data_IF_804788592623
#
_entry.id   IF_804788592623
#
_cell.length_a   1.000
_cell.length_b   1.000
_cell.length_c   1.000
_cell.angle_alpha   90.00
_cell.angle_beta   90.00
_cell.angle_gamma   90.00
#
_symmetry.space_group_name_H-M   'P 1'
#
loop_
_entity.id
_entity.type
_entity.pdbx_description
1 polymer ?
#
# COMPACT_ATOMS: atom_id res chain seq x y z
N UNK A 1 -66.10 -41.38 -23.50
CA UNK A 1 -65.19 -40.75 -24.48
C UNK A 1 -63.89 -41.15 -24.23
N UNK A 2 -63.16 -41.90 -24.92
CA UNK A 2 -61.83 -41.82 -25.16
C UNK A 2 -61.08 -41.03 -25.25
N UNK A 3 -60.04 -41.26 -24.54
CA UNK A 3 -58.26 -40.40 -25.41
C UNK A 3 -57.20 -40.92 -24.77
N UNK A 4 -57.06 -42.53 -24.10
CA UNK A 4 -55.88 -43.01 -23.83
C UNK A 4 -55.00 -42.27 -24.94
N UNK A 5 -54.21 -41.56 -25.47
CA UNK A 5 -52.94 -41.72 -26.53
C UNK A 5 -51.89 -41.80 -25.91
N UNK A 6 -51.17 -42.94 -25.93
CA UNK A 6 -50.02 -44.05 -25.75
C UNK A 6 -49.23 -43.49 -26.97
N UNK A 7 -48.17 -42.33 -26.82
CA UNK A 7 -46.90 -42.03 -27.83
C UNK A 7 -45.84 -43.44 -27.46
N UNK A 8 -45.90 -44.04 -28.96
CA UNK A 8 -45.17 -45.16 -28.69
C UNK A 8 -43.90 -43.99 -29.26
N UNK A 9 -42.94 -44.54 -28.67
CA UNK A 9 -40.95 -43.65 -29.23
C UNK A 9 -41.05 -44.75 -29.64
N UNK A 10 -40.71 -44.89 -31.04
CA UNK A 10 -39.24 -45.49 -31.64
C UNK A 10 -38.14 -45.57 -31.33
N UNK A 11 -37.93 -46.75 -31.66
CA UNK A 11 -36.50 -47.63 -31.57
C UNK A 11 -35.03 -46.92 -31.77
N UNK A 12 -35.27 -46.55 -32.87
CA UNK A 12 -33.80 -45.12 -32.97
C UNK A 12 -33.97 -43.99 -32.17
N UNK A 13 -34.76 -43.62 -31.62
CA UNK A 13 -35.10 -42.63 -30.58
C UNK A 13 -34.53 -43.15 -29.58
N UNK A 14 -34.58 -44.42 -28.78
CA UNK A 14 -34.90 -44.86 -27.90
C UNK A 14 -32.99 -45.28 -27.89
N UNK A 15 -32.68 -45.66 -28.70
CA UNK A 15 -31.44 -45.68 -29.26
C UNK A 15 -30.08 -44.64 -29.12
N UNK A 16 -31.08 -43.69 -29.67
CA UNK A 16 -29.88 -41.85 -29.72
C UNK A 16 -30.02 -41.65 -28.52
N UNK A 17 -31.38 -41.91 -27.23
CA UNK A 17 -31.11 -41.17 -26.17
C UNK A 17 -30.25 -42.11 -25.08
N UNK A 18 -30.02 -43.40 -25.34
CA UNK A 18 -29.20 -43.96 -24.62
C UNK A 18 -27.89 -44.18 -24.62
N UNK A 19 -27.50 -43.53 -26.11
CA UNK A 19 -26.28 -42.84 -26.45
C UNK A 19 -25.94 -41.91 -25.94
N UNK A 20 -26.48 -40.71 -25.89
CA UNK A 20 -26.47 -39.38 -25.24
C UNK A 20 -26.77 -39.41 -23.78
N UNK A 21 -26.97 -40.57 -23.14
CA UNK A 21 -27.37 -40.67 -21.35
C UNK A 21 -25.73 -42.09 -20.82
N UNK A 22 -24.81 -42.06 -21.68
CA UNK A 22 -24.02 -42.70 -21.35
C UNK A 22 -23.30 -42.31 -20.50
N UNK A 23 -23.47 -41.83 -18.98
CA UNK A 23 -23.10 -41.78 -18.07
C UNK A 23 -21.52 -42.20 -17.83
N UNK A 24 -20.76 -42.17 -18.21
CA UNK A 24 -19.23 -42.11 -17.42
C UNK A 24 -19.26 -42.36 -16.02
N UNK A 25 -19.36 -43.81 -15.74
CA UNK A 25 -19.16 -43.96 -14.41
C UNK A 25 -18.07 -43.77 -13.55
N UNK A 26 -17.71 -42.48 -13.15
CA UNK A 26 -16.24 -42.17 -12.09
C UNK A 26 -16.20 -43.45 -11.13
N UNK A 27 -15.10 -44.14 -11.76
CA UNK A 27 -14.64 -45.09 -10.95
C UNK A 27 -14.84 -44.39 -9.19
N UNK A 28 -14.96 -45.82 -8.00
CA UNK A 28 -14.92 -44.93 -6.68
C UNK A 28 -13.84 -44.69 -6.25
N UNK A 29 -13.68 -43.48 -6.48
CA UNK A 29 -12.57 -42.85 -5.92
C UNK A 29 -11.60 -43.58 -3.95
N UNK A 30 -10.62 -43.55 -4.52
CA UNK A 30 -10.12 -44.68 -3.57
C UNK A 30 -9.86 -43.74 -1.78
N UNK A 31 -10.43 -44.15 -0.76
CA UNK A 31 -10.44 -43.03 0.69
C UNK A 31 -9.01 -42.62 0.35
N UNK A 32 -7.52 -43.08 0.35
CA UNK A 32 -6.30 -42.22 -0.08
C UNK A 32 -6.24 -41.38 -1.17
N UNK A 33 -7.59 -41.17 -2.16
CA UNK A 33 -6.91 -40.42 -3.58
C UNK A 33 -8.25 -39.26 -2.24
N UNK A 34 -9.50 -39.50 -2.52
CA UNK A 34 -10.16 -38.38 -1.75
C UNK A 34 -9.10 -37.47 -0.35
N UNK A 35 -8.39 -38.12 0.11
CA UNK A 35 -7.45 -37.56 1.02
C UNK A 35 -6.63 -36.42 0.13
N UNK A 36 -5.72 -37.44 -0.66
CA UNK A 36 -4.91 -36.37 -1.81
C UNK A 36 -5.35 -35.70 -1.97
N UNK A 37 -6.48 -35.70 -2.75
CA UNK A 37 -7.59 -34.07 -3.35
C UNK A 37 -7.89 -33.51 -2.32
N UNK A 38 -8.33 -33.44 -1.29
CA UNK A 38 -8.37 -32.69 -0.09
C UNK A 38 -7.54 -32.06 0.36
N UNK A 39 -5.88 -32.46 0.43
CA UNK A 39 -4.84 -31.45 0.83
C UNK A 39 -4.12 -31.02 -0.73
N UNK A 40 -4.56 -31.73 -1.50
CA UNK A 40 -4.11 -30.85 -3.01
C UNK A 40 -4.72 -29.66 -3.01
N UNK A 41 -5.94 -29.49 -2.57
CA UNK A 41 -7.15 -28.07 -2.63
C UNK A 41 -6.52 -27.27 -1.56
N UNK A 42 -6.26 -28.25 -0.32
CA UNK A 42 -5.96 -27.04 0.76
C UNK A 42 -4.29 -26.50 0.35
N UNK A 43 -3.84 -27.27 -0.39
CA UNK A 43 -2.33 -26.76 -0.96
C UNK A 43 -2.20 -25.64 -1.67
N UNK A 44 -3.47 -25.42 -2.87
CA UNK A 44 -3.56 -24.37 -3.67
C UNK A 44 -4.63 -22.95 -3.04
N UNK A 45 -5.54 -23.56 -2.34
CA UNK A 45 -6.09 -22.54 -1.53
C UNK A 45 -5.09 -21.38 -0.65
N UNK A 46 -4.16 -22.57 0.18
CA UNK A 46 -2.66 -22.17 0.78
C UNK A 46 -2.04 -20.93 -0.34
N UNK A 47 -1.97 -21.80 -0.65
CA UNK A 47 -0.73 -20.92 -2.29
C UNK A 47 -1.29 -19.76 -2.99
N UNK A 48 -2.91 -20.08 -3.08
CA UNK A 48 -3.87 -18.65 -3.09
C UNK A 48 -3.60 -17.61 -2.00
N UNK A 49 -4.12 -17.78 -1.20
CA UNK A 49 -4.45 -16.95 -0.13
C UNK A 49 -2.69 -16.15 0.51
N UNK A 50 -1.41 -17.23 0.00
CA UNK A 50 -0.28 -16.65 0.17
C UNK A 50 0.09 -16.04 -0.73
N UNK A 51 -0.18 -15.71 -2.20
CA UNK A 51 -0.43 -14.59 -3.06
C UNK A 51 -1.60 -13.41 -2.85
N UNK A 52 -2.45 -13.61 -2.15
CA UNK A 52 -3.36 -12.65 -2.01
C UNK A 52 -3.01 -11.63 -0.76
N UNK A 53 -1.93 -12.27 -0.03
CA UNK A 53 -1.86 -11.57 1.45
C UNK A 53 -0.63 -10.78 1.05
N UNK A 54 -0.32 -11.25 0.17
CA UNK A 54 1.36 -11.00 0.24
C UNK A 54 1.17 -9.92 -1.06
N UNK A 55 0.26 -9.98 -2.08
CA UNK A 55 0.67 -8.41 -3.10
C UNK A 55 -0.55 -7.82 -3.29
N UNK A 56 -1.85 -8.36 -2.55
CA UNK A 56 -3.29 -7.76 -3.07
C UNK A 56 -3.60 -6.87 -1.31
N UNK A 57 -3.70 -7.56 -0.18
CA UNK A 57 -4.01 -6.62 0.86
C UNK A 57 -3.40 -7.45 2.12
N UNK A 58 -2.95 -6.03 2.22
CA UNK A 58 -1.93 -6.20 3.67
C UNK A 58 -3.19 -5.89 5.01
N UNK A 59 -3.31 -6.75 6.17
CA UNK A 59 -3.53 -6.15 7.50
C UNK A 59 -2.87 -5.64 7.85
N UNK A 60 -2.32 -4.27 8.52
CA UNK A 60 -1.66 -3.53 9.24
C UNK A 60 -2.26 -2.96 10.57
N UNK A 61 -1.30 -3.01 11.44
CA UNK A 61 -1.81 -2.18 12.49
C UNK A 61 -1.09 -0.80 12.82
N UNK A 62 -1.95 -0.15 13.37
CA UNK A 62 -1.19 1.60 13.47
C UNK A 62 -0.38 1.43 14.56
N UNK A 63 0.91 1.69 14.43
CA UNK A 63 1.65 1.63 16.12
C UNK A 63 1.82 3.01 15.87
N UNK A 64 1.19 4.18 15.64
CA UNK A 64 1.90 5.33 16.38
C UNK A 64 0.56 6.22 16.24
N UNK A 65 0.66 7.12 17.01
CA UNK A 65 -0.60 8.11 17.38
C UNK A 65 -0.38 9.40 15.89
N UNK A 66 0.37 9.12 15.39
CA UNK A 66 1.02 10.86 14.45
C UNK A 66 -0.50 10.85 13.55
N UNK A 67 -1.30 9.82 13.72
CA UNK A 67 -2.76 9.89 12.69
C UNK A 67 -3.75 9.79 13.45
N UNK A 68 -3.54 10.00 15.01
CA UNK A 68 -4.52 9.60 15.67
C UNK A 68 -5.86 10.04 15.48
N UNK A 69 -6.34 11.41 15.28
CA UNK A 69 -7.55 11.98 14.76
C UNK A 69 -7.90 11.52 13.22
N UNK A 70 -7.62 10.75 12.62
CA UNK A 70 -8.00 10.16 11.61
C UNK A 70 -7.88 8.68 11.39
N UNK A 71 -6.89 8.07 11.63
CA UNK A 71 -6.93 6.41 12.05
C UNK A 71 -6.38 6.13 13.92
N UNK A 72 -7.06 5.76 14.42
CA UNK A 72 -6.62 5.10 16.10
C UNK A 72 -5.54 4.81 16.14
N UNK A 73 -4.53 4.56 17.69
CA UNK A 73 -3.63 3.89 17.40
C UNK A 73 -4.22 2.14 17.81
N UNK A 74 -3.51 1.65 17.31
CA UNK A 74 -4.46 0.06 17.43
C UNK A 74 -5.25 -0.62 16.59
N UNK A 75 -6.12 0.22 15.83
CA UNK A 75 -6.71 0.05 14.81
C UNK A 75 -6.22 -0.86 13.60
N UNK A 76 -7.02 -1.57 13.36
CA UNK A 76 -6.49 -2.54 12.43
C UNK A 76 -7.21 -2.15 10.80
N UNK A 77 -6.06 -2.19 10.21
CA UNK A 77 -6.52 -1.27 8.27
C UNK A 77 -5.90 -2.29 7.02
N UNK A 78 -7.10 -1.99 6.23
CA UNK A 78 -6.63 -3.20 4.81
C UNK A 78 -5.94 -1.91 4.60
N UNK A 79 -4.61 -2.12 3.56
CA UNK A 79 -3.91 -1.58 2.70
C UNK A 79 -4.02 -2.90 1.40
N UNK A 80 -4.98 -2.16 0.36
CA UNK A 80 -4.22 -2.45 -0.84
C UNK A 80 -2.67 -2.39 -1.32
N UNK A 81 -2.73 -3.24 -1.32
CA UNK A 81 -1.44 -3.05 -2.00
C UNK A 81 -0.56 -3.26 -3.25
N UNK A 82 -2.11 -3.53 -4.33
CA UNK A 82 -1.88 -4.08 -5.38
C UNK A 82 -1.91 -2.42 -6.41
N UNK A 83 -2.54 -1.21 -5.91
CA UNK A 83 -2.86 -0.36 -6.49
C UNK A 83 -1.44 0.53 -7.15
N UNK A 84 -0.40 0.68 -5.94
CA UNK A 84 0.90 1.39 -6.28
C UNK A 84 1.97 0.30 -6.67
N UNK A 85 1.73 -1.02 -7.02
CA UNK A 85 2.78 -1.85 -7.61
C UNK A 85 3.37 -2.51 -6.23
N UNK A 86 2.52 -3.53 -5.62
CA UNK A 86 3.05 -4.59 -4.30
C UNK A 86 4.58 -5.07 -4.92
N UNK A 87 4.96 -4.74 -3.37
CA UNK A 87 6.88 -5.63 -3.60
C UNK A 87 6.46 -6.89 -2.92
N UNK A 88 7.05 -7.80 -3.10
CA UNK A 88 7.66 -9.14 -2.94
C UNK A 88 8.36 -9.17 -1.61
N UNK A 89 8.07 -9.61 -0.41
CA UNK A 89 8.86 -10.05 1.03
C UNK A 89 10.43 -9.23 0.87
N UNK A 90 10.98 -8.33 1.81
CA UNK A 90 12.39 -7.86 1.25
C UNK A 90 12.89 -8.76 2.72
N UNK A 91 12.58 -9.28 3.37
CA UNK A 91 13.20 -10.24 4.29
C UNK A 91 12.68 -11.57 4.73
N UNK A 92 13.20 -12.12 5.42
CA UNK A 92 12.59 -13.71 6.02
C UNK A 92 11.66 -13.53 7.01
N UNK A 93 10.52 -13.75 7.23
CA UNK A 93 9.80 -13.89 8.34
C UNK A 93 11.20 -14.61 9.56
N UNK A 94 10.37 -13.41 10.64
CA UNK A 94 11.86 -13.70 11.86
C UNK A 94 12.89 -14.32 11.74
N UNK A 95 13.91 -12.96 10.55
CA UNK A 95 14.95 -13.05 10.40
C UNK A 95 15.20 -11.63 10.00
N UNK A 96 16.64 -11.08 10.35
CA UNK A 96 17.00 -9.82 9.77
C UNK A 96 18.08 -10.29 8.23
N UNK A 97 17.70 -11.06 7.95
CA UNK A 97 18.02 -11.81 6.18
C UNK A 97 17.20 -11.00 5.08
N UNK A 98 18.09 -9.75 4.43
CA UNK A 98 17.60 -9.73 3.45
C UNK A 98 17.36 -10.52 2.37
N UNK A 99 16.01 -10.38 1.18
CA UNK A 99 16.14 -11.19 0.36
C UNK A 99 16.10 -10.03 -0.56
N UNK A 100 16.07 -10.46 -2.15
CA UNK A 100 16.37 -10.08 -3.41
C UNK A 100 14.78 -9.75 -3.41
N UNK A 101 14.38 -8.45 -3.76
CA UNK A 101 12.82 -8.35 -3.66
C UNK A 101 12.64 -7.78 -5.38
N UNK A 102 11.29 -8.00 -5.80
CA UNK A 102 10.83 -7.38 -7.43
C UNK A 102 9.47 -6.14 -7.03
N UNK A 103 9.23 -5.50 -7.35
CA UNK A 103 7.85 -5.02 -7.62
C UNK A 103 7.07 -4.92 -8.84
N UNK A 104 5.81 -4.96 -8.65
CA UNK A 104 4.97 -5.29 -9.73
C UNK A 104 4.79 -3.79 -10.59
N UNK A 105 4.71 -3.62 -11.11
CA UNK A 105 4.14 -2.50 -11.72
C UNK A 105 3.02 -1.82 -11.26
N UNK A 106 2.47 -0.54 -10.86
CA UNK A 106 1.86 0.17 -10.15
C UNK A 106 0.78 0.48 -11.46
N UNK A 107 -0.36 0.55 -11.29
CA UNK A 107 -1.32 0.36 -11.83
C UNK A 107 -2.18 2.15 -11.70
N UNK A 108 -1.68 2.76 -10.70
CA UNK A 108 -1.89 3.91 -10.15
C UNK A 108 -0.67 4.73 -9.51
N UNK A 109 -0.41 6.19 -9.48
CA UNK A 109 0.96 6.78 -8.90
C UNK A 109 0.14 6.83 -7.76
N UNK A 110 0.99 7.49 -6.24
CA UNK A 110 -0.17 8.29 -5.02
C UNK A 110 -0.36 9.24 -5.56
N UNK A 111 -1.43 10.07 -5.30
CA UNK A 111 -2.12 10.78 -5.59
C UNK A 111 -2.01 12.01 -4.54
N UNK A 112 -2.06 13.52 -4.26
CA UNK A 112 -2.01 14.09 -3.21
C UNK A 112 -3.27 14.01 -2.40
N UNK A 113 -3.23 14.06 -1.19
CA UNK A 113 -4.37 13.45 -0.17
C UNK A 113 -4.67 12.20 0.10
N UNK A 114 -3.91 11.00 -0.68
CA UNK A 114 -3.66 9.61 -0.20
C UNK A 114 -3.52 9.87 1.29
N UNK A 115 -4.00 8.58 1.68
CA UNK A 115 -3.48 7.80 3.09
C UNK A 115 -2.13 6.84 2.52
N UNK A 116 -1.16 7.11 2.68
CA UNK A 116 0.36 6.04 2.28
C UNK A 116 0.57 5.44 3.17
N UNK A 117 0.78 3.87 2.74
CA UNK A 117 1.48 3.11 3.81
C UNK A 117 3.03 3.05 3.32
N UNK A 118 3.94 2.85 3.98
CA UNK A 118 5.33 2.84 3.29
C UNK A 118 6.00 2.17 4.42
N UNK A 119 7.31 1.67 4.37
CA UNK A 119 8.28 1.03 5.03
C UNK A 119 9.24 2.23 5.49
N UNK A 120 9.60 2.40 6.55
CA UNK A 120 10.78 3.33 6.88
C UNK A 120 11.44 3.36 6.88
N UNK A 121 11.91 4.29 5.88
CA UNK A 121 13.49 4.62 4.34
C UNK A 121 14.64 4.84 5.74
N UNK A 122 14.44 4.34 6.94
CA UNK A 122 15.53 5.49 7.89
C UNK A 122 15.70 6.64 8.36
N UNK A 123 16.29 7.53 9.04
CA UNK A 123 16.83 8.43 9.52
C UNK A 123 17.40 9.50 8.47
N UNK A 124 17.69 11.04 8.41
CA UNK A 124 18.04 11.29 7.19
C UNK A 124 19.45 11.07 6.62
N UNK A 125 20.27 10.82 7.72
CA UNK A 125 21.98 10.40 7.19
C UNK A 125 22.08 9.19 7.37
N UNK A 126 20.89 8.18 7.37
CA UNK A 126 20.99 6.57 6.93
C UNK A 126 20.67 6.21 5.84
N UNK A 127 21.74 5.36 4.98
CA UNK A 127 20.83 5.08 3.52
C UNK A 127 20.63 3.96 3.97
N UNK A 128 20.02 3.22 4.71
CA UNK A 128 19.07 1.80 5.35
C UNK A 128 18.52 2.20 6.79
N UNK A 129 17.27 2.11 6.70
CA UNK A 129 16.35 1.57 8.21
C UNK A 129 17.02 1.06 9.14
N UNK A 130 17.67 1.42 10.95
CA UNK A 130 18.11 0.82 11.36
C UNK A 130 16.90 -0.34 11.95
N UNK A 131 15.74 -0.20 11.97
CA UNK A 131 14.87 -0.76 12.24
C UNK A 131 13.78 -1.35 11.14
N UNK A 132 14.23 -2.82 10.58
CA UNK A 132 13.29 -3.60 10.00
C UNK A 132 12.40 -3.50 9.39
N UNK A 133 11.17 -3.67 8.79
CA UNK A 133 9.68 -4.13 8.75
C UNK A 133 8.88 -2.93 9.28
N UNK A 134 9.42 -1.77 9.96
CA UNK A 134 8.31 -0.83 10.38
C UNK A 134 7.62 0.17 9.34
N UNK A 135 6.31 -0.14 9.33
CA UNK A 135 6.06 0.45 8.32
C UNK A 135 4.89 2.18 8.74
N UNK A 136 5.55 3.14 8.09
CA UNK A 136 4.73 4.45 8.42
C UNK A 136 3.37 4.54 7.38
N UNK A 137 2.81 5.65 8.14
CA UNK A 137 1.36 5.74 7.56
C UNK A 137 1.46 7.30 7.77
N UNK A 138 1.11 7.93 6.32
CA UNK A 138 1.37 9.31 6.55
C UNK A 138 0.31 9.58 5.23
N UNK A 139 -0.33 11.15 5.25
CA UNK A 139 -0.90 11.53 3.97
C UNK A 139 0.22 11.99 3.12
N UNK A 140 0.24 11.64 1.75
CA UNK A 140 0.72 12.22 0.62
C UNK A 140 0.20 13.68 0.37
N UNK A 141 0.99 15.07 0.75
CA UNK A 141 0.72 16.22 0.35
C UNK A 141 1.55 16.24 -1.25
N UNK A 142 2.79 16.18 -1.89
CA UNK A 142 2.89 16.70 -3.01
C UNK A 142 3.96 15.08 -4.10
N UNK A 143 3.17 15.05 -4.94
CA UNK A 143 3.61 14.04 -5.73
C UNK A 143 5.28 14.44 -6.57
N UNK A 144 5.78 13.73 -7.22
CA UNK A 144 6.78 14.00 -8.25
C UNK A 144 6.58 15.52 -9.02
N UNK A 145 7.83 16.24 -8.53
CA UNK A 145 7.21 17.34 -9.70
C UNK A 145 6.54 19.08 -8.65
N UNK A 146 6.14 18.15 -7.89
CA UNK A 146 5.11 19.26 -7.14
C UNK A 146 6.08 20.16 -6.16
N UNK A 147 5.72 21.58 -6.10
CA UNK A 147 6.16 22.54 -5.45
C UNK A 147 5.85 22.88 -3.70
N UNK A 148 6.46 22.30 -2.59
CA UNK A 148 5.83 22.42 -1.46
C UNK A 148 6.50 22.98 -0.53
N UNK A 149 5.56 24.51 0.04
CA UNK A 149 5.40 25.29 0.61
C UNK A 149 5.07 25.53 1.75
N UNK A 150 5.37 26.01 3.07
CA UNK A 150 4.74 26.39 4.36
C UNK A 150 4.91 27.43 5.19
N UNK A 151 3.93 28.31 4.90
CA UNK A 151 3.84 29.37 5.77
C UNK A 151 2.95 29.24 6.90
N UNK A 152 3.32 29.86 8.07
CA UNK A 152 3.00 29.84 9.28
C UNK A 152 1.43 28.66 9.41
N UNK A 153 2.50 27.85 8.97
CA UNK A 153 1.47 26.56 8.98
C UNK A 153 0.60 25.93 8.40
N UNK A 154 0.55 26.79 7.44
CA UNK A 154 -0.50 26.42 6.05
C UNK A 154 0.34 26.13 4.75
N UNK A 155 -0.05 24.96 4.51
CA UNK A 155 0.90 24.01 2.95
C UNK A 155 0.02 24.48 1.95
N UNK A 156 1.34 24.98 0.78
CA UNK A 156 1.26 25.01 -0.30
C UNK A 156 1.94 23.87 -1.06
N UNK A 157 1.20 24.07 -2.41
CA UNK A 157 1.48 23.20 -3.29
C UNK A 157 1.39 23.91 -4.59
N UNK A 158 2.44 24.12 -5.45
CA UNK A 158 2.68 24.72 -6.56
C UNK A 158 1.83 26.07 -6.24
N UNK A 159 1.80 26.68 -5.39
CA UNK A 159 1.67 28.08 -4.65
C UNK A 159 0.72 28.12 -4.87
N UNK A 160 -0.59 27.30 -4.64
CA UNK A 160 -1.91 27.08 -4.05
C UNK A 160 -2.25 26.56 -3.10
N UNK A 161 -3.19 27.20 -2.07
CA UNK A 161 -3.30 26.69 -0.32
C UNK A 161 -3.98 24.94 -1.05
N UNK A 162 -3.00 24.06 0.03
CA UNK A 162 -3.28 23.10 0.06
C UNK A 162 -4.38 22.79 0.73
N UNK A 163 -5.37 21.36 0.55
CA UNK A 163 -6.84 21.06 1.60
C UNK A 163 -6.30 20.52 2.31
N UNK A 164 -7.02 21.61 3.83
CA UNK A 164 -6.64 20.47 4.80
C UNK A 164 -7.53 19.74 5.35
N UNK A 165 -7.11 18.83 6.29
CA UNK A 165 -7.33 17.07 6.35
C UNK A 165 -8.71 17.72 7.77
N UNK A 166 -10.01 17.41 7.93
CA UNK A 166 -11.09 17.75 8.37
C UNK A 166 -10.66 17.64 9.82
N UNK A 167 -9.41 16.66 10.58
CA UNK A 167 -9.01 16.27 11.93
C UNK A 167 -7.73 16.78 11.60
N UNK A 168 -6.99 17.54 11.41
CA UNK A 168 -5.86 18.60 11.09
C UNK A 168 -4.88 18.25 12.84
N UNK A 169 -4.51 18.00 13.05
CA UNK A 169 -3.37 18.29 14.49
C UNK A 169 -2.52 19.33 14.50
N UNK A 170 -2.13 20.86 14.57
CA UNK A 170 -1.76 21.63 15.16
C UNK A 170 -0.54 21.04 16.24
N UNK A 171 0.83 20.97 15.88
CA UNK A 171 1.88 20.40 16.89
C UNK A 171 2.15 21.92 17.70
N UNK A 172 2.38 21.94 18.96
CA UNK A 172 3.44 22.73 19.76
C UNK A 172 4.65 22.78 19.07
N UNK A 173 5.24 23.06 17.93
CA UNK A 173 6.65 23.34 17.61
C UNK A 173 7.70 23.34 18.47
N UNK A 174 8.84 23.50 18.11
CA UNK A 174 9.94 23.68 18.80
C UNK A 174 10.01 25.22 19.62
N UNK A 175 9.73 25.82 18.50
CA UNK A 175 9.82 27.43 18.70
C UNK A 175 8.28 28.14 18.71
N UNK A 176 7.57 27.21 17.85
CA UNK A 176 6.16 28.19 17.94
C UNK A 176 5.05 27.21 19.32
N UNK A 177 3.85 27.73 19.33
CA UNK A 177 2.97 27.21 20.18
C UNK A 177 1.65 27.21 19.03
N UNK A 178 1.19 26.03 19.79
CA UNK A 178 -0.40 25.31 19.11
C UNK A 178 -1.16 27.01 18.09
N UNK A 179 -1.22 28.22 18.57
CA UNK A 179 -2.08 29.48 18.00
C UNK A 179 -0.83 29.91 17.35
N UNK A 180 0.09 30.14 17.67
CA UNK A 180 1.38 31.27 17.25
C UNK A 180 2.03 30.31 16.26
N UNK A 181 2.86 30.37 14.72
CA UNK A 181 4.00 29.69 14.28
C UNK A 181 5.35 30.38 14.50
N UNK A 182 6.08 29.28 14.71
CA UNK A 182 7.31 29.83 15.04
C UNK A 182 7.78 31.03 13.63
N UNK A 183 8.43 32.18 13.87
CA UNK A 183 8.97 33.34 13.15
C UNK A 183 9.82 33.00 12.13
N UNK A 184 9.43 33.21 11.08
CA UNK A 184 10.45 32.81 9.96
C UNK A 184 11.79 33.12 9.93
N UNK A 185 12.32 32.34 9.39
CA UNK A 185 14.27 32.67 9.32
C UNK A 185 14.41 31.73 11.01
N UNK A 186 14.01 31.14 11.95
CA UNK A 186 14.30 30.85 13.14
C UNK A 186 14.53 29.28 12.27
N UNK A 187 16.29 28.77 12.58
CA UNK A 187 16.38 27.49 11.26
C UNK A 187 16.09 26.47 12.31
N UNK A 188 15.41 25.04 12.03
CA UNK A 188 15.64 24.33 13.06
C UNK A 188 16.24 22.92 11.90
N UNK A 189 17.34 22.23 12.66
CA UNK A 189 18.68 21.55 12.44
C UNK A 189 18.03 19.96 11.90
N UNK A 190 16.79 19.79 12.63
CA UNK A 190 16.00 18.51 12.04
C UNK A 190 15.32 18.62 10.73
N UNK A 191 15.36 19.71 10.33
CA UNK A 191 14.74 19.83 8.90
C UNK A 191 15.12 20.08 7.94
N UNK A 192 15.46 19.29 6.52
CA UNK A 192 15.45 19.46 5.54
C UNK A 192 15.59 20.24 4.25
N UNK A 193 16.07 21.30 3.92
CA UNK A 193 17.49 20.06 3.51
C UNK A 193 18.59 21.66 4.74
N UNK A 194 19.70 21.12 5.64
CA UNK A 194 20.16 21.12 6.29
C UNK A 194 20.82 22.95 5.62
N UNK A 195 21.29 23.45 6.53
CA UNK A 195 21.75 24.70 6.58
C UNK A 195 20.68 26.03 6.36
N UNK A 196 19.54 25.85 6.00
CA UNK A 196 18.27 26.64 5.86
C UNK A 196 17.94 27.21 6.90
N UNK A 197 17.21 28.66 6.55
CA UNK A 197 16.49 28.88 7.86
C UNK A 197 15.60 28.96 7.99
N UNK A 198 14.90 27.48 7.49
CA UNK A 198 13.29 26.85 7.51
C UNK A 198 13.39 26.62 8.83
N UNK A 199 11.80 26.27 9.28
CA UNK A 199 10.91 25.52 10.52
C UNK A 199 9.86 24.53 9.87
N UNK A 200 9.41 23.96 11.09
CA UNK A 200 8.04 22.88 10.66
C UNK A 200 6.98 24.26 10.37
N UNK A 201 7.25 25.12 11.13
CA UNK A 201 5.95 26.10 10.38
C UNK A 201 6.17 27.09 9.03
N UNK A 202 7.66 27.43 8.80
CA UNK A 202 7.77 28.12 7.82
C UNK A 202 8.87 27.02 7.14
N UNK A 203 8.24 26.86 5.80
CA UNK A 203 9.10 25.71 4.96
C UNK A 203 9.07 25.92 3.23
N UNK A 204 10.30 25.75 2.77
CA UNK A 204 10.43 25.85 1.24
C UNK A 204 10.17 27.17 0.62
N UNK A 205 10.03 27.46 -0.52
CA UNK A 205 9.81 26.35 -0.96
C UNK A 205 10.57 25.17 -1.45
N UNK A 206 10.47 24.04 -1.69
CA UNK A 206 11.14 23.05 -1.93
C UNK A 206 10.39 21.87 -3.07
N UNK A 207 11.37 22.01 -4.46
CA UNK A 207 10.56 20.79 -5.18
C UNK A 207 10.71 19.58 -4.92
N UNK A 208 9.41 18.56 -4.94
CA UNK A 208 9.68 17.34 -4.90
C UNK A 208 10.51 16.74 -6.42
N UNK A 209 11.54 16.01 -6.64
CA UNK A 209 12.15 15.26 -7.94
C UNK A 209 11.33 14.95 -8.36
N UNK A 210 11.26 14.61 -9.53
CA UNK A 210 10.73 13.93 -10.70
C UNK A 210 11.69 12.81 -11.22
N UNK A 211 11.46 12.07 -11.90
CA UNK A 211 12.28 10.93 -12.52
C UNK A 211 12.71 11.67 -14.02
N UNK A 212 14.07 11.27 -13.85
CA UNK A 212 14.66 12.44 -14.66
C UNK A 212 15.38 13.55 -14.39
N UNK A 213 15.15 14.00 -13.14
CA UNK A 213 15.55 15.09 -12.27
C UNK A 213 17.24 14.86 -12.28
N UNK A 214 17.87 16.29 -11.88
CA UNK A 214 18.99 16.38 -12.10
C UNK A 214 18.95 17.95 -10.87
N UNK A 215 20.32 17.17 -10.05
CA UNK A 215 20.76 18.26 -9.18
C UNK A 215 22.16 18.58 -9.46
N UNK A 216 23.04 19.62 -9.62
CA UNK A 216 24.06 19.83 -9.56
C UNK A 216 24.57 20.07 -8.23
N UNK A 217 25.59 18.65 -8.06
CA UNK A 217 26.67 19.03 -6.94
C UNK A 217 27.43 20.35 -6.28
N UNK A 218 27.00 20.55 -5.37
CA UNK A 218 28.15 21.96 -4.84
C UNK A 218 28.36 21.55 -3.38
N UNK A 219 28.99 22.63 -3.04
CA UNK A 219 29.24 22.67 -1.60
C UNK A 219 28.04 22.76 -0.45
N UNK A 220 26.74 23.44 -0.69
CA UNK A 220 25.70 23.48 0.44
C UNK A 220 24.99 22.41 -0.07
N UNK A 221 24.94 21.58 -0.82
CA UNK A 221 23.90 20.09 -1.08
C UNK A 221 24.53 18.68 -1.15
N UNK A 222 25.75 18.56 -0.79
CA UNK A 222 26.57 17.51 -0.81
C UNK A 222 26.86 17.31 0.34
N UNK A 223 26.44 17.66 1.24
CA UNK A 223 26.83 17.21 2.92
C UNK A 223 25.15 16.94 3.67
N UNK A 224 23.94 16.97 2.65
CA UNK A 224 22.44 17.04 3.18
C UNK A 224 22.48 16.10 3.79
#
# INVERSE_FOLDING_TARGET
>A
MSNEKKEIKTESEKKSFKFWHKKERKKPVTFSEKVIEFFRQLLFAGIAAFFIITFIIQNTRIPTGSMENTILVGDFVLVNKFIYGSSSPKYIPFTEIELPFFRLPALWEPEATDIVVFEYPGDRDQLVATELGVNYVKRCIGTPGDTIEIKNKVVFVNGKEFWKPTHIKYYKGRTGSYLKPAPKGVADARIFPKGTHWNEDNYGPLVVPKKGSTIPLNKYNVEQ
#
